data_IF_071361952402
#
_entry.id   IF_071361952402
#
_cell.length_a   1.000
_cell.length_b   1.000
_cell.length_c   1.000
_cell.angle_alpha   90.00
_cell.angle_beta   90.00
_cell.angle_gamma   90.00
#
_symmetry.space_group_name_H-M   'P 1'
#
loop_
_entity.id
_entity.type
_entity.pdbx_description
1 polymer ?
#
# COMPACT_ATOMS: atom_id res chain seq x y z
N UNK A 1 -30.79 -10.65 19.83
CA UNK A 1 -30.21 -9.98 19.45
C UNK A 1 -29.51 -10.75 19.88
N UNK A 2 -28.97 -11.00 19.94
CA UNK A 2 -27.83 -11.64 19.87
C UNK A 2 -26.87 -11.32 19.97
N UNK A 3 -26.64 -11.00 19.23
CA UNK A 3 -25.27 -10.70 19.17
C UNK A 3 -24.97 -10.10 20.66
N UNK A 4 -25.18 -9.66 21.63
CA UNK A 4 -24.70 -8.55 22.45
C UNK A 4 -23.52 -9.68 23.21
N UNK A 5 -23.86 -10.68 23.73
CA UNK A 5 -22.89 -11.56 24.06
C UNK A 5 -21.54 -11.18 23.52
N UNK A 6 -21.65 -11.60 21.71
CA UNK A 6 -20.39 -11.68 21.20
C UNK A 6 -19.93 -9.82 21.39
N UNK A 7 -20.53 -9.35 21.58
CA UNK A 7 -20.18 -7.79 20.84
C UNK A 7 -19.47 -7.61 22.84
N UNK A 8 -19.77 -7.94 23.73
CA UNK A 8 -18.97 -7.72 25.50
C UNK A 8 -17.77 -8.28 24.69
N UNK A 9 -17.24 -9.15 24.20
CA UNK A 9 -16.01 -10.13 23.60
C UNK A 9 -15.35 -9.23 22.63
N UNK A 10 -15.74 -8.52 21.70
CA UNK A 10 -14.75 -8.17 21.25
C UNK A 10 -14.49 -6.63 21.74
N UNK A 11 -13.11 -6.22 21.49
CA UNK A 11 -12.04 -5.21 21.57
C UNK A 11 -12.43 -3.95 20.21
N UNK A 12 -13.10 -3.18 20.51
CA UNK A 12 -13.20 -2.24 19.45
C UNK A 12 -11.68 -1.41 19.26
N UNK A 13 -11.14 -1.44 17.85
CA UNK A 13 -9.82 -0.10 17.90
C UNK A 13 -10.38 1.25 18.32
N UNK A 14 -9.50 2.15 19.16
CA UNK A 14 -10.39 3.63 19.35
C UNK A 14 -10.65 3.88 17.93
N UNK A 15 -11.56 4.99 18.18
CA UNK A 15 -11.79 6.06 16.86
C UNK A 15 -10.44 6.95 16.31
N UNK A 16 -9.67 7.53 17.65
CA UNK A 16 -8.69 7.82 16.46
C UNK A 16 -7.70 7.41 15.98
N UNK A 17 -7.67 6.15 16.49
CA UNK A 17 -6.85 5.07 15.86
C UNK A 17 -7.14 4.72 14.39
N UNK A 18 -8.49 4.46 14.04
CA UNK A 18 -9.48 4.30 12.96
C UNK A 18 -9.01 5.79 11.84
N UNK A 19 -8.86 7.15 12.57
CA UNK A 19 -8.85 8.22 12.07
C UNK A 19 -8.09 7.86 11.12
N UNK A 20 -6.14 7.26 11.83
CA UNK A 20 -5.20 7.68 11.59
C UNK A 20 -5.13 6.52 10.00
N UNK A 21 -5.56 5.72 10.45
CA UNK A 21 -5.91 4.34 9.45
C UNK A 21 -6.53 4.81 8.32
N UNK A 22 -7.25 5.56 8.56
CA UNK A 22 -8.12 6.12 7.48
C UNK A 22 -7.17 7.29 6.58
N UNK A 23 -6.51 7.84 7.20
CA UNK A 23 -5.69 8.59 6.55
C UNK A 23 -4.54 7.96 5.57
N UNK A 24 -3.90 6.95 6.14
CA UNK A 24 -3.04 6.24 5.74
C UNK A 24 -3.82 5.42 4.19
N UNK A 25 -5.14 5.12 4.61
CA UNK A 25 -5.57 3.88 3.63
C UNK A 25 -5.55 5.37 2.08
N UNK A 26 -6.29 6.61 2.49
CA UNK A 26 -6.44 7.42 1.51
C UNK A 26 -5.18 7.35 0.99
N UNK A 27 -4.35 7.16 1.24
CA UNK A 27 -2.55 7.32 0.79
C UNK A 27 -2.32 6.18 -0.43
N UNK A 28 -3.24 5.04 -0.33
CA UNK A 28 -3.18 3.99 -0.81
C UNK A 28 -4.03 4.29 -1.69
N UNK A 29 -5.20 4.62 -1.95
CA UNK A 29 -6.62 5.10 -3.15
C UNK A 29 -5.71 6.01 -3.93
N UNK A 30 -4.92 5.16 -4.62
CA UNK A 30 -4.41 6.21 -5.81
C UNK A 30 -4.01 4.61 -7.14
N UNK A 31 -4.78 5.23 -8.47
CA UNK A 31 -4.30 3.71 -9.12
C UNK A 31 -2.39 4.00 -9.49
N UNK A 32 -1.95 4.47 -9.64
CA UNK A 32 -0.26 4.11 -9.63
C UNK A 32 0.15 3.79 -8.28
N UNK A 33 -0.46 4.62 -7.13
CA UNK A 33 0.23 3.99 -5.90
C UNK A 33 0.04 2.30 -5.32
N UNK A 34 -1.19 1.29 -6.12
CA UNK A 34 -1.63 0.77 -6.26
C UNK A 34 -1.24 -0.44 -6.92
N UNK A 35 -0.31 0.15 -8.07
CA UNK A 35 0.28 -0.32 -8.74
C UNK A 35 1.58 -0.62 -8.78
N UNK A 36 2.51 0.57 -7.94
CA UNK A 36 3.55 0.32 -7.66
C UNK A 36 3.35 -1.04 -6.58
N UNK A 37 2.27 -0.75 -5.77
CA UNK A 37 2.53 -1.98 -4.58
C UNK A 37 2.60 -3.07 -5.35
N UNK A 38 1.63 -3.43 -5.67
CA UNK A 38 1.73 -4.23 -6.58
C UNK A 38 3.27 -4.96 -7.06
N UNK A 39 4.13 -4.04 -7.91
CA UNK A 39 5.10 -4.44 -8.45
C UNK A 39 5.95 -5.07 -7.19
N UNK A 40 5.63 -4.08 -6.75
CA UNK A 40 6.72 -4.04 -5.20
C UNK A 40 6.56 -5.51 -4.39
N UNK A 41 5.15 -6.22 -4.55
CA UNK A 41 5.10 -7.34 -4.05
C UNK A 41 5.73 -8.53 -4.16
N UNK A 42 5.80 -8.15 -5.92
CA UNK A 42 6.74 -9.08 -6.34
C UNK A 42 8.16 -9.21 -7.17
N UNK A 43 8.84 -7.71 -7.01
CA UNK A 43 9.81 -8.35 -7.06
C UNK A 43 10.74 -6.95 -7.19
N UNK A 44 12.12 -6.81 -6.80
CA UNK A 44 12.95 -5.70 -6.59
C UNK A 44 12.58 -4.45 -8.30
N UNK A 45 12.16 -3.64 -7.60
CA UNK A 45 12.33 -2.24 -8.81
C UNK A 45 12.68 -0.74 -8.86
N UNK A 46 13.45 -0.76 -9.79
CA UNK A 46 14.09 0.91 -9.06
C UNK A 46 13.18 1.97 -9.44
N UNK A 47 13.14 3.35 -8.75
CA UNK A 47 12.25 4.02 -8.64
C UNK A 47 11.90 4.24 -10.46
N UNK A 48 12.62 4.77 -11.36
CA UNK A 48 12.53 4.84 -12.75
C UNK A 48 11.59 4.09 -13.60
N UNK A 49 12.02 2.37 -12.74
CA UNK A 49 11.33 1.54 -13.54
C UNK A 49 9.72 1.72 -13.22
N UNK A 50 9.62 1.99 -11.62
CA UNK A 50 8.11 1.98 -11.16
C UNK A 50 7.64 3.30 -12.28
N UNK A 51 8.38 4.14 -12.00
CA UNK A 51 7.75 5.55 -12.93
C UNK A 51 7.23 4.86 -14.30
N UNK A 52 8.41 4.45 -15.05
CA UNK A 52 8.03 3.90 -16.44
C UNK A 52 6.70 3.16 -16.66
N UNK A 53 6.67 2.03 -15.55
CA UNK A 53 5.43 1.31 -15.73
C UNK A 53 4.20 2.24 -15.05
N UNK A 54 4.33 3.22 -14.44
CA UNK A 54 2.81 4.04 -14.25
C UNK A 54 2.35 5.23 -15.37
N UNK A 55 3.86 5.60 -16.15
CA UNK A 55 4.03 6.01 -17.24
C UNK A 55 4.03 8.35 -16.67
N UNK A 56 4.30 7.76 -15.85
CA UNK A 56 4.56 9.50 -15.51
C UNK A 56 6.15 9.65 -14.70
N UNK A 57 6.54 11.26 -14.73
CA UNK A 57 8.13 11.14 -14.09
C UNK A 57 8.07 10.46 -13.21
N UNK A 58 9.62 10.74 -12.97
CA UNK A 58 10.29 9.76 -11.83
C UNK A 58 10.43 10.97 -10.46
N UNK A 59 10.30 11.83 -10.83
CA UNK A 59 9.93 13.13 -9.18
C UNK A 59 8.38 12.50 -9.12
N UNK A 60 7.12 12.04 -9.57
CA UNK A 60 5.99 11.78 -9.24
C UNK A 60 5.73 11.11 -8.66
N UNK A 61 6.62 9.45 -9.14
CA UNK A 61 7.03 8.30 -8.80
C UNK A 61 7.22 8.69 -7.25
N UNK A 62 8.65 9.44 -7.37
CA UNK A 62 9.48 9.37 -5.56
C UNK A 62 8.13 10.16 -4.61
N UNK A 63 7.79 11.16 -5.17
CA UNK A 63 6.53 11.56 -4.39
C UNK A 63 5.77 10.69 -3.87
N UNK A 64 5.19 9.73 -4.55
CA UNK A 64 4.16 8.66 -4.23
C UNK A 64 4.89 7.73 -3.32
N UNK A 65 6.24 7.51 -3.73
CA UNK A 65 6.87 6.23 -2.83
C UNK A 65 7.20 6.95 -1.57
N UNK A 66 7.51 8.75 -1.46
CA UNK A 66 7.92 8.95 -0.05
C UNK A 66 6.53 9.08 1.18
N UNK A 67 5.68 9.11 -0.10
CA UNK A 67 4.01 9.37 0.91
C UNK A 67 3.85 8.12 1.09
N UNK A 68 4.12 7.13 0.57
CA UNK A 68 3.54 5.72 1.49
C UNK A 68 4.84 5.62 2.50
N UNK A 69 6.10 5.90 2.33
CA UNK A 69 6.70 5.62 3.37
C UNK A 69 6.70 6.87 4.70
N UNK A 70 5.81 7.45 4.59
CA UNK A 70 5.43 8.10 5.61
C UNK A 70 4.29 7.42 6.53
N UNK A 71 3.59 6.46 5.85
CA UNK A 71 2.94 5.90 6.91
C UNK A 71 2.99 4.36 6.84
N UNK A 72 4.18 4.50 6.78
CA UNK A 72 4.63 2.41 7.58
C UNK A 72 4.44 1.63 6.48
N UNK A 73 4.12 2.19 5.07
CA UNK A 73 3.84 0.84 4.11
C UNK A 73 5.16 0.63 3.56
N UNK A 74 5.90 1.42 3.06
CA UNK A 74 7.02 0.86 2.59
C UNK A 74 8.83 1.84 3.30
N UNK A 75 9.80 0.72 3.03
CA UNK A 75 10.68 0.98 3.92
C UNK A 75 11.66 1.32 2.60
N UNK A 76 12.44 2.28 2.58
CA UNK A 76 13.81 2.86 1.42
C UNK A 76 14.68 1.92 1.95
N UNK A 77 15.61 1.83 1.04
CA UNK A 77 17.33 1.25 1.23
C UNK A 77 18.18 1.69 0.06
N UNK A 78 18.92 2.16 0.07
CA UNK A 78 20.26 2.96 -0.81
C UNK A 78 20.85 1.39 -1.16
N UNK A 79 21.27 1.48 -2.26
CA UNK A 79 22.18 0.66 -2.71
C UNK A 79 23.09 1.45 -4.10
N UNK A 80 24.29 1.93 -3.46
CA UNK A 80 24.79 2.91 -4.32
C UNK A 80 24.56 4.07 -4.40
N UNK A 81 24.38 4.44 -5.78
CA UNK A 81 23.62 5.54 -5.91
C UNK A 81 21.97 5.74 -5.61
N UNK A 82 21.52 4.34 -5.87
CA UNK A 82 20.00 4.16 -6.26
C UNK A 82 19.12 3.80 -5.30
N UNK A 83 18.06 4.48 -4.90
CA UNK A 83 17.07 4.19 -3.43
C UNK A 83 16.35 3.16 -4.16
N UNK A 84 16.06 2.25 -3.76
CA UNK A 84 15.19 0.86 -3.73
C UNK A 84 13.96 1.17 -2.79
N UNK A 85 12.88 0.71 -2.91
CA UNK A 85 11.97 0.63 -1.51
C UNK A 85 11.44 -0.55 -1.51
N UNK A 86 11.01 -1.46 -0.11
CA UNK A 86 10.39 -2.31 -0.58
C UNK A 86 9.13 -2.67 0.48
N UNK A 87 8.34 -3.25 0.60
CA UNK A 87 7.21 -3.23 1.42
C UNK A 87 7.93 -3.85 2.89
N UNK A 88 7.39 -2.70 3.78
CA UNK A 88 7.52 -2.86 5.39
C UNK A 88 6.32 -3.57 5.79
N UNK A 89 5.11 -3.27 5.13
CA UNK A 89 4.08 -3.56 6.12
C UNK A 89 3.23 -5.25 5.39
N UNK A 90 3.52 -6.32 6.30
CA UNK A 90 3.38 -7.72 5.41
C UNK A 90 1.97 -7.51 4.79
N UNK A 91 0.99 -7.08 5.89
CA UNK A 91 -0.37 -7.30 5.59
C UNK A 91 -1.12 -6.11 4.08
N UNK A 92 0.25 -5.44 3.39
CA UNK A 92 -0.49 -5.07 2.48
C UNK A 92 -0.70 -6.53 0.90
N UNK A 93 -0.13 -7.09 1.10
CA UNK A 93 -0.31 -8.35 0.11
C UNK A 93 -2.02 -8.70 0.69
N UNK A 94 -2.62 -8.58 1.49
CA UNK A 94 -3.82 -9.29 1.64
C UNK A 94 -5.00 -8.02 0.96
N UNK A 95 -4.45 -6.18 1.35
CA UNK A 95 -4.91 -5.89 0.90
C UNK A 95 -4.81 -5.76 -0.52
N UNK A 96 -3.75 -5.74 -0.97
CA UNK A 96 -3.91 -6.15 -2.68
C UNK A 96 -4.31 -7.33 -3.23
N UNK A 97 -4.37 -8.61 -2.74
CA UNK A 97 -5.42 -9.35 -3.26
C UNK A 97 -6.73 -9.43 -3.33
N UNK A 98 -7.01 -8.95 -1.69
CA UNK A 98 -8.28 -8.18 -2.08
C UNK A 98 -9.02 -7.41 -3.41
N UNK A 99 -8.15 -6.22 -3.48
CA UNK A 99 -8.28 -5.67 -4.88
C UNK A 99 -8.20 -6.54 -5.77
N UNK A 100 -7.43 -7.48 -6.48
CA UNK A 100 -6.88 -8.40 -7.45
C UNK A 100 -8.76 -9.20 -7.61
N UNK A 101 -9.02 -9.66 -6.49
CA UNK A 101 -9.94 -10.42 -6.58
C UNK A 101 -11.00 -10.00 -7.15
N UNK A 102 -11.58 -8.72 -6.81
CA UNK A 102 -12.59 -8.03 -6.98
C UNK A 102 -12.65 -7.42 -8.15
N UNK A 103 -11.09 -7.14 -8.64
CA UNK A 103 -11.56 -5.72 -9.37
C UNK A 103 -10.43 -6.40 -10.93
N UNK A 104 -10.20 -7.46 -10.80
CA UNK A 104 -9.43 -7.67 -12.04
C UNK A 104 -10.02 -8.91 -13.14
N UNK A 105 -11.20 -8.50 -13.15
CA UNK A 105 -12.32 -9.52 -13.84
C UNK A 105 -11.96 -9.93 -14.89
N UNK A 106 -10.65 -9.53 -15.83
CA UNK A 106 -10.15 -9.80 -17.04
C UNK A 106 -9.60 -11.04 -17.17
N UNK A 107 -9.58 -11.32 -15.98
CA UNK A 107 -8.73 -12.34 -14.96
C UNK A 107 -9.61 -13.71 -15.75
N UNK A 108 -10.30 -13.78 -15.93
CA UNK A 108 -10.82 -14.37 -15.88
C UNK A 108 -10.78 -15.21 -17.07
#
# INVERSE_FOLDING_TARGET
>A
MIKLESKKERTLTPIHALEQAAECLKTLAHPHRLRMIQMLLQDRYTVGELAEACKIPSHMASEHLRLMQRCGFLASEKSGRKVFYRIAEPHLKDILRCVESRFSGSVK
#
